data_IF_599761097239
#
_entry.id   IF_599761097239
#
_cell.length_a   1.000
_cell.length_b   1.000
_cell.length_c   1.000
_cell.angle_alpha   90.00
_cell.angle_beta   90.00
_cell.angle_gamma   90.00
#
_symmetry.space_group_name_H-M   'P 1'
#
loop_
_entity.id
_entity.type
_entity.pdbx_description
1 polymer ?
#
# COMPACT_ATOMS: atom_id res chain seq x y z
N UNK A 1 -43.62 -35.49 -20.38
CA UNK A 1 -42.96 -36.56 -19.51
C UNK A 1 -41.84 -36.78 -20.19
N UNK A 2 -40.24 -36.92 -19.38
CA UNK A 2 -39.13 -37.00 -20.03
C UNK A 2 -38.59 -37.14 -20.96
N UNK A 3 -37.45 -36.46 -21.46
CA UNK A 3 -35.57 -36.78 -21.36
C UNK A 3 -35.28 -37.59 -21.99
N UNK A 4 -33.99 -37.33 -22.38
CA UNK A 4 -33.36 -38.27 -22.80
C UNK A 4 -31.90 -37.89 -23.53
N UNK A 5 -30.57 -38.16 -24.15
CA UNK A 5 -29.51 -37.47 -24.64
C UNK A 5 -28.68 -38.72 -25.78
N UNK A 6 -27.61 -39.02 -26.32
CA UNK A 6 -26.12 -38.12 -25.92
C UNK A 6 -25.13 -37.93 -27.18
N UNK A 7 -24.23 -38.50 -27.53
CA UNK A 7 -23.02 -38.09 -28.03
C UNK A 7 -22.30 -40.14 -28.38
N UNK A 8 -20.72 -39.92 -28.77
CA UNK A 8 -19.52 -39.06 -29.43
C UNK A 8 -18.56 -39.42 -30.40
N UNK A 9 -17.22 -38.96 -30.36
CA UNK A 9 -15.84 -39.14 -31.08
C UNK A 9 -15.58 -39.56 -31.97
N UNK A 10 -14.50 -38.90 -32.47
CA UNK A 10 -13.03 -39.18 -32.32
C UNK A 10 -12.66 -40.14 -34.27
N UNK A 11 -11.57 -40.25 -34.37
CA UNK A 11 -10.23 -40.57 -34.45
C UNK A 11 -9.13 -40.36 -35.76
N UNK A 12 -7.88 -40.26 -35.58
CA UNK A 12 -6.15 -40.35 -35.77
C UNK A 12 -6.09 -40.01 -37.31
N UNK A 13 -4.52 -39.96 -37.43
CA UNK A 13 -3.28 -40.08 -36.92
C UNK A 13 -2.05 -40.54 -37.85
N UNK A 14 -1.07 -39.94 -37.25
CA UNK A 14 0.88 -40.28 -38.08
C UNK A 14 1.60 -39.72 -38.78
N UNK A 15 2.89 -39.67 -38.76
CA UNK A 15 4.19 -38.81 -39.31
C UNK A 15 5.45 -40.46 -39.05
N UNK A 16 6.55 -40.46 -40.53
CA UNK A 16 7.19 -40.53 -40.29
C UNK A 16 9.43 -39.63 -40.11
N UNK A 17 9.85 -40.18 -40.70
CA UNK A 17 11.12 -39.27 -40.00
C UNK A 17 12.74 -39.46 -40.91
N UNK A 18 13.51 -38.75 -40.94
CA UNK A 18 14.80 -39.25 -41.31
C UNK A 18 15.18 -39.60 -42.88
N UNK A 19 16.54 -39.52 -43.55
CA UNK A 19 18.08 -38.96 -43.04
C UNK A 19 19.23 -38.52 -43.64
N UNK A 20 20.37 -38.12 -43.13
CA UNK A 20 21.62 -37.82 -44.12
C UNK A 20 21.53 -36.14 -44.68
N UNK A 21 22.09 -35.44 -45.09
CA UNK A 21 23.48 -34.98 -43.72
C UNK A 21 24.45 -33.58 -44.29
N UNK A 22 25.45 -33.56 -44.14
CA UNK A 22 27.12 -33.74 -43.84
C UNK A 22 27.95 -32.47 -43.69
N UNK A 23 28.74 -32.20 -42.83
CA UNK A 23 29.92 -31.23 -42.34
C UNK A 23 29.72 -29.89 -42.95
N UNK A 24 30.49 -28.58 -42.25
CA UNK A 24 31.85 -28.68 -42.09
C UNK A 24 31.98 -27.35 -41.02
N UNK A 25 32.95 -27.18 -40.18
CA UNK A 25 33.60 -26.09 -39.81
C UNK A 25 33.65 -24.69 -39.47
N UNK A 26 33.69 -24.31 -38.04
CA UNK A 26 34.59 -22.99 -37.43
C UNK A 26 34.50 -21.44 -37.80
N UNK A 27 33.98 -21.20 -36.84
CA UNK A 27 34.55 -19.86 -36.17
C UNK A 27 34.26 -18.61 -37.26
N UNK A 28 33.56 -17.95 -36.19
CA UNK A 28 33.77 -15.99 -35.61
C UNK A 28 32.61 -15.80 -35.20
N UNK A 29 33.54 -14.37 -34.29
CA UNK A 29 32.75 -13.78 -33.41
C UNK A 29 32.05 -12.58 -33.77
N UNK A 30 30.82 -12.19 -33.20
CA UNK A 30 30.49 -10.50 -33.34
C UNK A 30 30.59 -10.17 -31.86
N UNK A 31 31.17 -8.95 -31.94
CA UNK A 31 31.27 -7.91 -30.32
C UNK A 31 29.87 -7.10 -30.88
N UNK A 32 28.64 -7.54 -29.99
CA UNK A 32 28.10 -6.43 -30.03
C UNK A 32 27.72 -5.33 -28.65
N UNK A 33 27.88 -4.14 -29.28
CA UNK A 33 27.82 -3.16 -28.44
C UNK A 33 26.36 -3.09 -28.03
N UNK A 34 25.63 -3.22 -27.11
CA UNK A 34 24.53 -2.86 -26.63
C UNK A 34 24.53 -1.37 -25.63
N UNK A 35 24.14 -0.48 -26.44
CA UNK A 35 24.31 0.66 -26.17
C UNK A 35 22.56 1.52 -26.02
N UNK A 36 21.71 1.10 -24.67
CA UNK A 36 20.49 1.44 -24.45
C UNK A 36 20.16 1.30 -23.15
N UNK A 37 19.14 2.25 -22.68
CA UNK A 37 18.43 2.44 -21.72
C UNK A 37 17.79 0.83 -21.14
N UNK A 38 18.06 0.44 -20.24
CA UNK A 38 17.24 -0.76 -19.54
C UNK A 38 17.11 0.24 -18.70
N UNK A 39 15.51 0.09 -18.60
CA UNK A 39 14.75 1.11 -17.46
C UNK A 39 15.03 0.21 -16.26
N UNK A 40 15.71 0.51 -14.76
CA UNK A 40 15.73 0.28 -14.12
C UNK A 40 14.54 -0.19 -13.37
N UNK A 41 14.12 -1.52 -13.16
CA UNK A 41 12.50 -1.93 -12.91
C UNK A 41 12.89 -2.06 -11.16
N UNK A 42 12.37 -1.33 -10.00
CA UNK A 42 12.67 -1.56 -9.08
C UNK A 42 12.85 -3.03 -8.66
N UNK A 43 11.27 -3.20 -8.80
CA UNK A 43 10.87 -4.40 -8.05
C UNK A 43 11.71 -5.99 -8.33
N UNK A 44 12.51 -5.56 -9.31
CA UNK A 44 13.57 -7.05 -9.87
C UNK A 44 14.68 -6.88 -8.64
N UNK A 45 14.73 -5.57 -7.86
CA UNK A 45 15.96 -5.75 -7.00
C UNK A 45 15.70 -6.20 -5.56
N UNK A 46 14.34 -6.56 -5.28
CA UNK A 46 14.09 -7.59 -3.65
C UNK A 46 14.52 -8.51 -4.21
N UNK A 47 14.93 -9.06 -3.13
CA UNK A 47 15.90 -10.47 -2.85
C UNK A 47 14.59 -10.77 -1.30
N UNK A 48 13.60 -12.31 -1.33
CA UNK A 48 13.21 -12.41 0.23
C UNK A 48 14.05 -12.91 1.02
N UNK A 49 13.70 -12.51 1.84
CA UNK A 49 14.58 -12.55 2.86
C UNK A 49 13.81 -12.40 4.20
N UNK A 50 13.48 -13.34 5.07
CA UNK A 50 12.85 -13.22 6.24
C UNK A 50 12.71 -11.61 7.29
N UNK A 51 11.26 -11.85 6.95
CA UNK A 51 10.66 -10.51 8.30
C UNK A 51 11.97 -9.62 8.89
N UNK A 52 12.74 -8.79 8.62
CA UNK A 52 12.99 -7.81 8.34
C UNK A 52 12.23 -6.57 7.81
N UNK A 53 11.56 -5.37 8.14
CA UNK A 53 10.54 -4.55 7.63
C UNK A 53 11.35 -3.79 7.55
N UNK A 54 12.29 -3.63 6.43
CA UNK A 54 13.14 -2.73 6.06
C UNK A 54 12.44 -1.47 5.18
N UNK A 55 11.95 -0.32 6.04
CA UNK A 55 11.14 0.59 6.13
C UNK A 55 12.36 1.50 5.94
N UNK A 56 12.12 2.47 4.73
CA UNK A 56 13.45 3.91 4.77
C UNK A 56 13.59 4.79 5.82
N UNK A 57 13.20 4.80 6.47
CA UNK A 57 13.11 5.50 8.37
C UNK A 57 13.84 4.35 9.02
N UNK A 58 14.72 4.94 9.82
CA UNK A 58 15.11 4.29 11.19
C UNK A 58 14.40 4.09 12.24
N UNK A 59 14.33 2.64 13.10
CA UNK A 59 13.30 2.79 14.09
C UNK A 59 13.06 3.85 15.31
N UNK A 60 14.33 4.81 15.64
CA UNK A 60 14.85 5.91 15.85
C UNK A 60 13.80 7.34 15.32
N UNK A 61 14.08 7.06 14.12
CA UNK A 61 12.80 7.97 13.29
C UNK A 61 10.96 8.11 13.65
N UNK A 62 10.92 6.56 13.71
CA UNK A 62 9.39 5.89 13.60
C UNK A 62 9.46 6.35 15.17
N UNK A 63 9.70 5.91 16.19
CA UNK A 63 9.76 6.09 17.70
C UNK A 63 10.27 7.98 18.07
N UNK A 64 10.75 8.54 16.86
CA UNK A 64 10.77 10.11 17.33
C UNK A 64 9.38 10.74 16.72
N UNK A 65 8.67 9.67 16.24
CA UNK A 65 6.77 10.27 15.49
C UNK A 65 6.04 10.57 16.99
N UNK A 66 6.08 8.71 17.39
CA UNK A 66 5.03 8.40 18.21
C UNK A 66 5.01 8.99 19.13
N UNK A 67 3.80 8.76 20.35
CA UNK A 67 3.15 9.71 21.50
C UNK A 67 4.51 9.35 22.37
N UNK A 68 4.70 10.17 23.30
CA UNK A 68 5.86 10.55 23.99
C UNK A 68 5.50 9.55 25.53
N UNK A 69 6.19 9.46 26.38
CA UNK A 69 6.35 8.60 27.15
C UNK A 69 5.04 9.49 28.26
N UNK A 70 5.63 10.62 28.72
CA UNK A 70 5.02 11.48 29.32
C UNK A 70 4.24 12.34 27.91
N UNK A 71 2.66 12.14 27.91
CA UNK A 71 2.07 12.46 27.37
C UNK A 71 0.50 12.87 27.84
N UNK A 72 0.09 14.09 27.46
CA UNK A 72 -1.47 13.99 28.14
C UNK A 72 -2.63 13.64 27.73
N UNK A 73 -2.35 13.09 26.30
CA UNK A 73 -3.62 12.50 25.73
C UNK A 73 -3.32 10.75 25.95
N UNK A 74 -2.64 10.33 26.17
CA UNK A 74 -2.98 8.69 26.14
C UNK A 74 -1.39 8.16 27.41
N UNK A 75 -1.23 7.06 27.69
CA UNK A 75 -0.39 6.51 27.84
C UNK A 75 0.05 5.24 27.38
N UNK A 76 1.12 4.53 27.14
CA UNK A 76 1.63 3.42 26.94
C UNK A 76 0.91 2.04 28.06
N UNK A 77 1.14 0.95 27.65
CA UNK A 77 0.55 -0.11 28.55
C UNK A 77 2.17 -1.18 28.68
N UNK A 78 3.07 -1.07 27.97
CA UNK A 78 4.43 -1.14 28.11
C UNK A 78 5.47 -0.42 27.65
N UNK A 79 6.29 -0.82 26.86
CA UNK A 79 7.79 -0.09 26.26
C UNK A 79 6.92 0.78 25.07
N UNK A 80 7.43 2.05 24.82
CA UNK A 80 7.40 2.81 23.97
C UNK A 80 7.92 2.25 22.42
N UNK A 81 6.34 2.47 21.92
CA UNK A 81 6.75 2.19 20.27
C UNK A 81 6.64 0.43 20.44
N UNK A 82 6.49 -0.46 21.43
CA UNK A 82 6.19 -2.08 21.14
C UNK A 82 5.34 -2.55 22.19
N UNK A 83 4.04 -1.54 22.07
CA UNK A 83 3.19 -1.56 23.43
C UNK A 83 1.84 -1.02 22.62
N UNK A 84 0.83 -1.41 23.55
CA UNK A 84 -0.77 -0.90 23.12
C UNK A 84 -0.35 0.73 23.90
N UNK A 85 -0.41 1.94 22.85
CA UNK A 85 -0.70 3.31 23.50
C UNK A 85 -2.46 2.97 23.39
N UNK A 86 -3.23 3.62 25.07
CA UNK A 86 -4.32 3.76 25.66
C UNK A 86 -4.65 4.98 25.38
N UNK A 87 -5.51 5.91 24.83
CA UNK A 87 -5.50 7.45 24.83
C UNK A 87 -6.62 7.87 26.31
N UNK A 88 -6.61 9.03 26.25
CA UNK A 88 -6.79 9.88 27.53
C UNK A 88 -7.88 10.49 27.52
N UNK A 89 -8.48 10.85 26.13
CA UNK A 89 -9.15 11.97 25.40
C UNK A 89 -10.70 11.08 25.15
N UNK A 90 -11.68 11.17 26.16
CA UNK A 90 -12.87 11.19 26.34
C UNK A 90 -13.20 10.67 24.59
N UNK A 91 -13.15 11.61 23.68
CA UNK A 91 -14.41 11.41 22.23
C UNK A 91 -13.16 10.16 21.55
N UNK A 92 -12.30 10.12 21.42
CA UNK A 92 -11.11 8.78 21.31
C UNK A 92 -11.32 7.59 22.25
N UNK A 93 -11.48 7.45 23.33
CA UNK A 93 -11.98 6.88 24.02
C UNK A 93 -13.17 6.22 24.27
N UNK A 94 -14.34 7.13 23.05
CA UNK A 94 -15.35 6.30 22.77
C UNK A 94 -15.30 6.14 21.15
N UNK A 95 -14.89 6.73 20.69
CA UNK A 95 -14.33 5.94 19.14
C UNK A 95 -13.45 4.31 18.84
N UNK A 96 -12.81 4.10 19.83
CA UNK A 96 -12.18 2.90 20.37
C UNK A 96 -12.63 2.08 20.64
N UNK A 97 -13.98 2.50 21.77
CA UNK A 97 -14.91 1.32 22.92
C UNK A 97 -16.26 0.62 21.70
N UNK A 98 -16.56 2.31 20.71
CA UNK A 98 -17.25 1.21 19.93
C UNK A 98 -16.87 0.77 18.96
N UNK A 99 -16.08 0.45 18.08
CA UNK A 99 -15.30 -0.79 17.77
C UNK A 99 -14.71 -1.65 18.68
N UNK A 100 -14.81 -2.15 19.55
CA UNK A 100 -14.69 -3.09 20.81
C UNK A 100 -12.90 -2.69 21.53
N UNK A 101 -11.83 -1.73 21.16
CA UNK A 101 -10.44 -1.46 21.30
C UNK A 101 -10.51 -0.56 22.83
N UNK A 102 -9.37 -0.97 23.20
CA UNK A 102 -9.05 -0.04 24.61
C UNK A 102 -7.88 1.30 23.91
N UNK A 103 -7.40 0.59 23.07
CA UNK A 103 -6.24 1.42 22.63
C UNK A 103 -5.96 0.82 21.12
N UNK A 104 -4.74 1.46 20.46
CA UNK A 104 -3.57 1.12 19.43
C UNK A 104 -2.50 0.28 19.63
N UNK A 105 -2.18 -0.55 19.46
CA UNK A 105 -1.09 -1.55 19.25
C UNK A 105 -0.28 -0.60 18.41
N UNK A 106 0.99 -0.58 18.94
CA UNK A 106 2.56 -0.44 18.22
C UNK A 106 3.30 -1.71 18.44
N UNK A 107 3.76 -1.56 17.07
CA UNK A 107 5.39 -2.53 16.55
C UNK A 107 6.01 -1.73 15.76
N UNK A 108 8.03 -1.92 16.17
CA UNK A 108 8.39 -1.39 15.75
C UNK A 108 8.06 0.40 15.45
N UNK A 109 7.65 0.69 16.12
CA UNK A 109 7.13 1.86 16.52
C UNK A 109 5.69 2.66 14.83
N UNK A 110 5.42 1.72 14.81
CA UNK A 110 4.16 1.89 13.67
C UNK A 110 3.07 1.41 14.38
N UNK A 111 1.81 2.05 14.69
CA UNK A 111 0.14 2.03 15.20
C UNK A 111 -0.17 1.01 14.11
N UNK A 112 -0.31 -0.28 14.76
CA UNK A 112 -1.99 -0.62 13.61
C UNK A 112 -2.74 -0.16 13.96
N UNK A 113 -3.63 0.48 12.76
CA UNK A 113 -4.65 0.97 12.55
C UNK A 113 -5.64 0.07 11.51
N UNK A 114 -5.24 -1.13 11.77
CA UNK A 114 -5.96 -2.28 11.16
C UNK A 114 -7.48 -2.45 11.74
N UNK A 115 -7.67 -2.53 13.10
CA UNK A 115 -8.93 -2.83 13.88
C UNK A 115 -9.43 -1.42 14.21
N UNK A 116 -9.41 -0.40 13.61
CA UNK A 116 -10.11 0.57 14.00
C UNK A 116 -10.76 1.17 12.76
N UNK A 117 -9.99 0.75 11.50
CA UNK A 117 -10.64 0.74 9.78
C UNK A 117 -11.58 0.75 9.54
N UNK A 118 -12.33 1.44 8.53
CA UNK A 118 -13.24 1.46 8.01
C UNK A 118 -12.89 1.20 6.12
N UNK A 119 -12.29 1.28 6.32
CA UNK A 119 -11.76 0.61 4.94
C UNK A 119 -10.24 0.42 4.35
N UNK A 120 -9.92 -0.47 4.27
CA UNK A 120 -8.33 -0.87 3.64
C UNK A 120 -8.35 -1.25 2.23
N UNK A 121 -7.05 -0.15 1.66
CA UNK A 121 -7.19 0.16 -0.13
C UNK A 121 -5.79 -0.25 -0.02
N UNK A 122 -5.17 -0.94 -1.57
CA UNK A 122 -3.70 -0.68 -2.18
C UNK A 122 -3.68 0.11 -2.65
N UNK A 123 -3.05 1.25 -2.83
CA UNK A 123 -2.78 1.98 -3.97
C UNK A 123 -1.41 2.22 -4.99
N UNK A 124 -1.35 2.43 -5.96
CA UNK A 124 0.34 2.28 -6.52
C UNK A 124 0.42 3.50 -6.80
N UNK A 125 1.57 3.46 -6.61
CA UNK A 125 2.96 4.60 -6.98
C UNK A 125 2.66 5.53 -5.81
N UNK A 126 2.73 5.35 -4.46
CA UNK A 126 2.03 6.12 -2.66
C UNK A 126 3.69 7.58 -3.80
N UNK A 127 3.14 8.66 -3.43
CA UNK A 127 4.40 9.50 -3.67
C UNK A 127 4.27 10.47 -2.26
N UNK A 128 4.50 11.88 -2.38
CA UNK A 128 4.91 12.24 -1.51
C UNK A 128 3.52 13.57 -1.27
N UNK A 129 2.71 13.54 -1.85
CA UNK A 129 1.88 13.97 -1.57
C UNK A 129 0.51 13.56 -1.54
N UNK A 130 -0.47 14.47 -0.73
CA UNK A 130 -1.37 13.60 -0.01
C UNK A 130 -2.36 14.21 -1.04
N UNK A 131 -2.78 15.30 -1.07
CA UNK A 131 -3.91 15.92 -1.93
C UNK A 131 -3.32 15.76 -3.43
N UNK A 132 -3.93 16.02 -4.47
CA UNK A 132 -3.64 16.30 -5.67
C UNK A 132 -3.34 17.35 -6.09
N UNK A 133 -2.65 18.00 -7.29
CA UNK A 133 -2.33 19.25 -7.33
C UNK A 133 -1.35 19.54 -8.95
N UNK A 134 -1.12 20.59 -9.58
CA UNK A 134 -1.30 20.80 -11.06
C UNK A 134 0.43 21.16 -10.70
N UNK A 135 0.95 20.07 -11.83
CA UNK A 135 2.57 20.79 -11.54
C UNK A 135 3.19 21.89 -12.00
N UNK A 136 4.75 21.64 -12.71
CA UNK A 136 5.05 23.37 -13.08
C UNK A 136 4.63 23.22 -14.87
N UNK A 137 4.73 22.19 -15.55
CA UNK A 137 4.22 22.01 -17.12
C UNK A 137 2.27 22.46 -17.36
N UNK A 138 2.03 22.25 -16.10
CA UNK A 138 0.05 22.08 -16.19
C UNK A 138 0.09 20.77 -15.96
N UNK A 139 0.69 19.80 -15.67
CA UNK A 139 0.10 18.44 -15.61
C UNK A 139 -0.74 18.57 -14.05
N UNK A 140 -1.86 17.41 -14.75
CA UNK A 140 -2.46 17.28 -13.21
C UNK A 140 -2.15 15.80 -12.21
N UNK A 141 -1.23 16.05 -11.23
CA UNK A 141 -0.56 14.95 -10.25
C UNK A 141 -1.68 14.53 -9.27
N UNK A 142 -2.22 13.35 -9.68
CA UNK A 142 -2.95 12.65 -8.64
C UNK A 142 -2.67 12.46 -7.53
N UNK A 143 -3.17 12.98 -5.89
CA UNK A 143 -2.35 12.41 -4.84
C UNK A 143 -2.54 10.93 -4.18
N UNK A 144 -2.43 11.07 -3.21
CA UNK A 144 -2.37 9.60 -2.19
C UNK A 144 -3.91 9.38 -2.24
N UNK A 145 -4.75 10.59 -1.81
CA UNK A 145 -5.69 10.59 -1.09
C UNK A 145 -6.60 9.75 -1.86
N UNK A 146 -6.58 10.80 -3.01
CA UNK A 146 -7.37 10.40 -4.07
C UNK A 146 -7.35 9.56 -5.33
N UNK A 147 -5.82 8.71 -4.78
CA UNK A 147 -5.72 7.24 -5.53
C UNK A 147 -6.59 6.25 -4.50
N UNK A 148 -6.30 6.55 -3.19
CA UNK A 148 -7.34 5.94 -1.82
C UNK A 148 -8.72 5.73 -2.39
N UNK A 149 -9.39 7.14 -2.25
CA UNK A 149 -10.64 7.13 -2.79
C UNK A 149 -11.46 6.52 -3.90
N UNK A 150 -10.32 6.15 -5.02
CA UNK A 150 -10.72 5.65 -5.81
C UNK A 150 -10.67 4.29 -5.80
N UNK A 151 -9.87 3.60 -5.32
CA UNK A 151 -9.60 2.09 -4.85
C UNK A 151 -10.67 2.09 -3.79
N UNK A 152 -11.19 2.54 -3.29
CA UNK A 152 -11.93 2.72 -1.82
C UNK A 152 -13.51 2.66 -2.41
N UNK A 153 -13.78 3.11 -3.36
CA UNK A 153 -15.23 3.31 -4.52
C UNK A 153 -15.18 2.00 -5.38
N UNK A 154 -14.27 1.47 -5.75
CA UNK A 154 -14.01 -0.05 -6.35
C UNK A 154 -14.86 -0.95 -5.35
N UNK A 155 -14.28 -0.75 -4.08
CA UNK A 155 -14.20 -1.92 -3.24
C UNK A 155 -15.34 -1.91 -2.59
N UNK A 156 -16.52 -1.04 -2.26
CA UNK A 156 -17.30 -0.21 -1.94
C UNK A 156 -18.75 -0.24 -3.03
N UNK A 157 -18.24 -0.52 -4.42
CA UNK A 157 -19.62 -1.01 -5.09
C UNK A 157 -19.37 -2.58 -5.04
N UNK A 158 -17.86 -3.17 -5.36
CA UNK A 158 -18.14 -4.52 -5.30
C UNK A 158 -19.16 -5.31 -3.99
N UNK A 159 -18.64 -4.45 -2.72
CA UNK A 159 -19.69 -4.91 -1.48
C UNK A 159 -21.25 -4.54 -1.62
N UNK A 160 -21.60 -3.49 -2.73
CA UNK A 160 -22.50 -3.43 -2.36
C UNK A 160 -23.06 -2.04 -1.08
N UNK A 161 -22.34 -1.43 -0.69
CA UNK A 161 -22.06 -0.71 0.00
C UNK A 161 -23.19 0.33 0.28
N UNK A 162 -24.01 0.31 1.40
CA UNK A 162 -25.37 1.52 1.73
C UNK A 162 -26.27 1.13 0.51
N UNK A 163 -26.32 -0.07 0.12
CA UNK A 163 -27.11 -0.84 -0.91
C UNK A 163 -26.92 -0.02 -2.59
N UNK A 164 -25.96 0.52 -2.84
CA UNK A 164 -25.78 0.78 -3.77
C UNK A 164 -24.07 0.54 -4.89
N UNK A 165 -23.74 0.61 -5.85
CA UNK A 165 -23.07 -0.38 -6.95
C UNK A 165 -22.48 0.99 -7.32
N UNK A 166 -22.60 2.50 -7.56
CA UNK A 166 -22.88 3.54 -8.29
C UNK A 166 -21.51 4.91 -7.20
N UNK A 167 -20.64 4.27 -6.58
CA UNK A 167 -19.84 4.86 -5.68
C UNK A 167 -18.93 5.51 -6.56
N UNK A 168 -18.22 6.59 -6.61
CA UNK A 168 -17.07 7.77 -7.14
C UNK A 168 -16.42 8.04 -5.93
N UNK A 169 -15.23 8.09 -6.09
CA UNK A 169 -14.18 8.67 -5.36
C UNK A 169 -14.59 9.90 -4.96
N UNK A 170 -15.42 10.87 -5.52
CA UNK A 170 -15.97 11.93 -4.69
C UNK A 170 -16.73 11.55 -3.71
N UNK A 171 -18.30 10.68 -4.16
CA UNK A 171 -18.55 10.41 -2.92
C UNK A 171 -17.97 9.64 -1.80
N UNK A 172 -16.76 8.76 -2.19
CA UNK A 172 -16.07 8.49 -0.86
C UNK A 172 -15.34 9.50 -0.13
N UNK A 173 -14.60 10.63 -0.57
CA UNK A 173 -13.95 11.64 0.19
C UNK A 173 -15.08 12.58 0.84
N UNK A 174 -16.34 12.56 -0.12
CA UNK A 174 -17.53 13.55 0.66
C UNK A 174 -17.78 12.42 2.14
N UNK A 175 -18.06 11.28 1.74
CA UNK A 175 -18.27 10.54 3.28
C UNK A 175 -17.29 10.40 4.24
N UNK A 176 -16.19 10.87 3.78
CA UNK A 176 -14.58 10.42 4.55
C UNK A 176 -14.99 12.31 5.30
N UNK A 177 -15.40 12.80 4.46
CA UNK A 177 -14.85 14.33 4.69
C UNK A 177 -16.22 14.43 5.89
N UNK A 178 -17.47 14.22 6.17
CA UNK A 178 -18.33 14.37 6.55
C UNK A 178 -18.46 13.27 7.70
N UNK A 179 -17.85 12.32 7.23
CA UNK A 179 -17.63 11.39 9.06
C UNK A 179 -16.77 11.67 9.88
N UNK A 180 -15.86 12.44 9.40
CA UNK A 180 -14.51 12.86 10.24
C UNK A 180 -13.21 11.59 10.40
N UNK A 181 -13.20 11.03 8.88
CA UNK A 181 -11.85 10.20 8.67
C UNK A 181 -11.07 11.02 7.86
N UNK A 182 -10.33 10.22 7.88
CA UNK A 182 -8.45 10.41 7.32
C UNK A 182 -8.34 9.26 6.43
N UNK A 183 -7.41 9.48 5.64
CA UNK A 183 -6.79 8.14 4.90
C UNK A 183 -5.39 8.08 5.82
N UNK A 184 -5.21 7.31 6.16
CA UNK A 184 -3.44 6.95 7.37
C UNK A 184 -2.54 6.27 6.20
N UNK A 185 -1.68 6.61 5.27
CA UNK A 185 -0.87 6.35 4.47
C UNK A 185 0.54 5.45 5.51
N UNK A 186 0.16 4.15 4.87
CA UNK A 186 0.94 3.04 6.13
C UNK A 186 2.76 2.80 5.30
N UNK A 187 3.37 2.89 6.44
CA UNK A 187 5.04 2.81 5.94
C UNK A 187 5.37 1.61 4.97
N UNK A 188 4.58 0.56 4.51
CA UNK A 188 4.73 -0.23 3.41
C UNK A 188 4.54 0.57 2.05
N UNK A 189 4.02 1.50 1.81
CA UNK A 189 4.19 2.82 0.82
C UNK A 189 3.32 2.29 -0.01
N UNK A 190 2.28 1.66 0.10
CA UNK A 190 1.07 1.28 -0.58
C UNK A 190 -0.07 1.03 0.09
N UNK A 191 -0.24 0.39 1.08
CA UNK A 191 -1.62 0.43 1.95
C UNK A 191 -2.21 1.46 2.50
N UNK A 192 -3.10 1.65 2.15
CA UNK A 192 -3.68 3.41 2.70
C UNK A 192 -5.27 2.24 3.54
N UNK A 193 -4.91 2.98 5.00
CA UNK A 193 -6.54 3.02 6.11
C UNK A 193 -6.82 3.67 5.61
N UNK A 194 -8.44 3.64 6.24
CA UNK A 194 -9.77 4.80 6.04
C UNK A 194 -9.69 4.47 7.81
N UNK A 195 -8.99 6.01 8.40
CA UNK A 195 -9.68 5.93 10.32
C UNK A 195 -9.70 7.23 10.67
N UNK A 196 -10.52 6.69 11.86
CA UNK A 196 -11.16 8.29 12.52
C UNK A 196 -10.23 9.34 12.58
N UNK A 197 -10.01 10.70 12.16
CA UNK A 197 -9.22 11.52 12.29
C UNK A 197 -8.49 11.83 13.91
N UNK A 198 -9.41 12.07 14.57
CA UNK A 198 -9.05 12.04 15.89
C UNK A 198 -7.97 10.46 16.71
N UNK A 199 -8.61 9.62 16.32
CA UNK A 199 -7.34 8.53 16.79
C UNK A 199 -6.61 8.46 15.75
N UNK A 200 -6.09 8.71 14.89
CA UNK A 200 -5.32 8.97 13.79
C UNK A 200 -4.46 9.80 14.56
N UNK A 201 -4.59 10.91 15.18
CA UNK A 201 -4.13 12.54 15.26
C UNK A 201 -3.14 12.12 16.60
N UNK A 202 -4.06 11.33 17.58
CA UNK A 202 -3.31 11.11 19.15
C UNK A 202 -2.50 9.94 18.81
N UNK A 203 -3.12 9.05 18.16
CA UNK A 203 -1.88 8.01 17.71
C UNK A 203 -0.71 8.38 16.85
N UNK A 204 -0.05 9.02 17.33
CA UNK A 204 0.74 10.30 16.20
C UNK A 204 2.07 9.03 15.68
N UNK A 205 2.47 8.96 14.57
CA UNK A 205 3.46 8.23 14.14
C UNK A 205 3.94 8.87 13.00
N UNK A 206 5.26 8.05 12.00
CA UNK A 206 5.93 8.52 10.99
C UNK A 206 5.01 7.02 9.92
N UNK A 207 4.56 8.07 9.28
CA UNK A 207 3.42 7.20 8.02
C UNK A 207 4.56 7.02 6.54
N UNK A 208 3.68 6.09 5.33
CA UNK A 208 4.45 6.06 4.45
C UNK A 208 4.82 7.54 3.81
N UNK A 209 4.47 8.34 3.27
CA UNK A 209 4.23 9.83 2.69
C UNK A 209 5.65 10.81 3.59
N UNK A 210 6.09 10.12 4.46
CA UNK A 210 7.65 10.24 5.35
C UNK A 210 8.51 9.12 4.91
N UNK A 211 8.20 8.03 4.88
CA UNK A 211 9.08 6.84 4.40
C UNK A 211 9.66 7.16 2.42
N UNK A 212 8.46 7.51 2.03
CA UNK A 212 8.63 8.35 0.57
C UNK A 212 9.59 9.25 0.80
N UNK A 213 9.63 10.41 1.66
CA UNK A 213 10.37 11.64 1.72
C UNK A 213 11.84 11.10 2.22
N UNK A 214 11.65 9.92 3.22
CA UNK A 214 12.84 9.25 3.22
C UNK A 214 13.80 8.59 2.21
N UNK A 215 13.54 8.25 1.40
CA UNK A 215 13.83 7.49 0.12
C UNK A 215 14.31 8.56 -0.74
N UNK A 216 13.30 9.94 -0.85
CA UNK A 216 13.49 10.89 -2.37
C UNK A 216 14.92 12.11 -1.43
N UNK A 217 14.87 12.28 0.07
CA UNK A 217 16.40 12.80 0.51
C UNK A 217 17.42 11.99 0.47
N UNK A 218 17.49 10.55 0.21
CA UNK A 218 18.84 9.56 0.14
C UNK A 218 19.17 9.85 -0.88
N UNK A 219 18.24 9.21 -2.16
CA UNK A 219 18.61 9.43 -3.57
C UNK A 219 18.78 11.03 -3.93
N UNK A 220 18.13 12.51 -3.93
CA UNK A 220 18.94 13.73 -3.75
C UNK A 220 19.80 13.79 -2.89
N UNK A 221 20.84 12.91 -2.33
CA UNK A 221 22.11 13.34 -1.31
C UNK A 221 23.02 13.22 -2.39
N UNK A 222 22.86 14.04 -3.51
CA UNK A 222 24.03 13.92 -4.84
C UNK A 222 23.62 15.25 -5.08
N UNK A 223 24.13 16.04 -4.62
CA UNK A 223 24.23 17.64 -4.89
C UNK A 223 25.70 17.98 -3.47
N UNK A 224 26.49 18.45 -4.56
CA UNK A 224 27.94 18.97 -4.02
C UNK A 224 28.77 18.27 -2.97
#
# INVERSE_FOLDING_TARGET
>A
MKVGEAKPSDKHGFNPDKLIGSESREAKAEIKNVGRNESLDPDKLIKPSVESCDYPSTYKERLGRTPTTENPHGKWSGDRGESMFVPTVDRVCEILRNKGLEGINYKDAIPDFGPIAEAKVTIQGMSQHRHSLIGENGERIVGNYEKADIECAKAWNLEQRDGKDDWTHEDVKNWREANGYTWHEHNDMKTCYLVPTEVHDVCRHLGGVSEIKNILNQIGGFDD
#
